data_IF_919105789000
#
_entry.id   IF_919105789000
#
_cell.length_a   1.000
_cell.length_b   1.000
_cell.length_c   1.000
_cell.angle_alpha   90.00
_cell.angle_beta   90.00
_cell.angle_gamma   90.00
#
_symmetry.space_group_name_H-M   'P 1'
#
loop_
_entity.id
_entity.type
_entity.pdbx_description
1 polymer ?
#
# COMPACT_ATOMS: atom_id res chain seq x y z
N UNK A 1 -1.74 -29.84 -1.73
CA UNK A 1 -0.82 -28.45 -2.14
C UNK A 1 -1.78 -27.67 -3.03
N UNK A 2 -2.44 -26.84 -2.78
CA UNK A 2 -3.13 -25.47 -3.77
C UNK A 2 -1.94 -25.04 -4.12
N UNK A 3 -1.02 -24.93 -5.75
CA UNK A 3 -0.28 -24.31 -6.10
C UNK A 3 -0.82 -22.77 -6.00
N UNK A 4 -0.58 -21.84 -4.77
CA UNK A 4 -0.52 -20.46 -4.88
C UNK A 4 0.52 -19.54 -5.36
N UNK A 5 0.90 -20.32 -6.53
CA UNK A 5 2.33 -19.39 -7.00
C UNK A 5 1.59 -17.68 -7.88
N UNK A 6 1.28 -17.17 -6.69
CA UNK A 6 0.50 -15.82 -7.46
C UNK A 6 1.84 -14.70 -7.95
N UNK A 7 2.30 -14.47 -9.01
CA UNK A 7 3.35 -14.17 -9.51
C UNK A 7 2.60 -12.49 -10.00
N UNK A 8 3.61 -11.75 -10.19
CA UNK A 8 3.12 -10.19 -10.53
C UNK A 8 2.83 -10.34 -12.09
N UNK A 9 2.41 -10.12 -12.61
CA UNK A 9 1.63 -9.50 -14.47
C UNK A 9 2.30 -8.27 -14.43
N UNK A 10 2.78 -7.42 -15.35
CA UNK A 10 2.97 -6.21 -15.32
C UNK A 10 1.05 -5.68 -16.65
N UNK A 11 0.53 -4.81 -16.57
CA UNK A 11 -0.57 -4.83 -16.84
C UNK A 11 -0.36 -2.98 -17.63
N UNK A 12 -0.58 -2.49 -18.87
CA UNK A 12 0.04 -1.46 -19.25
C UNK A 12 -1.06 -0.92 -20.11
N UNK A 13 -0.85 0.57 -19.81
CA UNK A 13 -2.43 1.50 -20.35
C UNK A 13 -1.59 2.46 -21.18
N UNK A 14 -2.17 3.23 -21.83
CA UNK A 14 -1.93 4.32 -22.41
C UNK A 14 -2.93 5.57 -21.73
N UNK A 15 -4.37 4.95 -21.48
CA UNK A 15 -5.42 6.41 -21.17
C UNK A 15 -5.45 5.93 -19.36
N UNK A 16 -5.27 5.19 -18.45
CA UNK A 16 -5.26 4.50 -17.65
C UNK A 16 -6.44 3.29 -17.27
N UNK A 17 -7.26 3.42 -18.26
CA UNK A 17 -8.59 2.88 -18.24
C UNK A 17 -8.64 1.22 -19.20
N UNK A 18 -7.76 1.27 -20.37
CA UNK A 18 -8.03 -0.12 -21.10
C UNK A 18 -6.51 -0.77 -20.71
N UNK A 19 -6.38 -1.63 -20.02
CA UNK A 19 -5.16 -2.45 -19.91
C UNK A 19 -4.79 -3.91 -21.05
N UNK A 20 -3.34 -3.91 -21.21
CA UNK A 20 -3.10 -4.75 -21.62
C UNK A 20 -2.55 -5.53 -20.85
N UNK A 21 -2.42 -6.76 -20.39
CA UNK A 21 -1.92 -8.09 -19.38
C UNK A 21 -0.48 -8.67 -20.66
N UNK A 22 0.77 -8.15 -19.69
CA UNK A 22 2.05 -8.81 -20.39
C UNK A 22 1.75 -10.69 -20.26
N UNK A 23 2.29 -11.39 -21.10
CA UNK A 23 1.83 -12.80 -21.24
C UNK A 23 3.01 -13.54 -20.22
N UNK A 24 4.39 -12.76 -19.84
CA UNK A 24 4.93 -13.54 -18.92
C UNK A 24 4.42 -12.89 -17.37
N UNK A 25 4.52 -13.87 -16.32
CA UNK A 25 5.06 -12.91 -15.42
C UNK A 25 6.23 -11.74 -14.76
N UNK A 26 6.30 -11.13 -14.10
CA UNK A 26 7.61 -10.07 -14.28
C UNK A 26 8.40 -10.31 -12.85
N UNK A 27 7.65 -10.91 -11.51
CA UNK A 27 8.27 -11.40 -10.42
C UNK A 27 7.15 -12.55 -10.39
N UNK A 28 7.90 -13.66 -9.70
CA UNK A 28 7.44 -15.20 -9.53
C UNK A 28 7.94 -14.79 -7.83
N UNK A 29 7.89 -16.33 -7.32
CA UNK A 29 8.33 -17.00 -6.39
C UNK A 29 9.81 -17.77 -6.48
N UNK A 30 11.11 -17.46 -6.03
CA UNK A 30 12.29 -18.07 -6.10
C UNK A 30 13.07 -18.24 -4.97
N UNK A 31 11.99 -18.04 -4.15
CA UNK A 31 12.60 -18.21 -2.53
C UNK A 31 11.91 -18.96 -1.69
N UNK A 32 11.88 -19.62 -0.68
CA UNK A 32 11.86 -20.15 0.23
C UNK A 32 10.44 -19.39 1.05
N UNK A 33 10.99 -18.11 1.51
CA UNK A 33 9.97 -17.29 1.99
C UNK A 33 9.10 -16.62 0.71
N UNK A 34 8.78 -17.14 -0.14
CA UNK A 34 7.83 -16.97 -1.00
C UNK A 34 7.28 -18.11 -1.76
N UNK A 35 6.68 -19.14 -0.91
CA UNK A 35 6.46 -20.54 -0.67
C UNK A 35 4.89 -20.63 -1.02
N UNK A 36 3.98 -19.81 -0.72
CA UNK A 36 2.57 -19.10 -0.62
C UNK A 36 2.43 -18.17 -1.82
N UNK A 37 3.59 -17.55 -2.39
CA UNK A 37 3.16 -16.73 -3.31
C UNK A 37 3.76 -15.07 -2.77
N UNK A 38 3.70 -14.10 -4.04
CA UNK A 38 4.05 -12.92 -3.91
C UNK A 38 2.93 -12.26 -3.87
N UNK A 39 2.43 -10.69 -2.88
CA UNK A 39 1.16 -10.58 -2.54
C UNK A 39 1.37 -9.07 -2.63
N UNK A 40 0.35 -8.52 -3.22
CA UNK A 40 0.23 -6.56 -2.71
C UNK A 40 1.56 -5.92 -3.34
N UNK A 41 2.02 -6.15 -4.84
CA UNK A 41 3.15 -4.88 -4.74
C UNK A 41 2.95 -3.61 -4.92
N UNK A 42 3.49 -2.60 -4.12
CA UNK A 42 3.70 -1.32 -4.30
C UNK A 42 4.90 -1.07 -4.93
N UNK A 43 4.81 -0.30 -5.92
CA UNK A 43 5.22 0.85 -6.93
C UNK A 43 6.02 2.14 -6.44
N UNK A 44 7.49 2.54 -6.42
CA UNK A 44 8.15 3.67 -5.67
C UNK A 44 9.06 4.12 -6.82
N UNK A 45 8.86 5.34 -7.36
CA UNK A 45 10.07 5.60 -8.44
C UNK A 45 11.23 6.75 -6.87
N UNK A 46 12.43 6.30 -7.63
CA UNK A 46 13.37 7.55 -6.58
C UNK A 46 14.55 7.27 -7.44
N UNK A 47 14.97 8.48 -8.10
CA UNK A 47 15.75 8.59 -8.77
C UNK A 47 16.20 7.61 -10.42
N UNK A 48 16.79 6.74 -10.61
CA UNK A 48 16.63 6.32 -11.75
C UNK A 48 16.28 4.71 -11.91
N UNK A 49 15.62 4.28 -10.44
CA UNK A 49 15.15 3.02 -10.30
C UNK A 49 13.59 2.88 -9.99
N UNK A 50 12.64 2.17 -9.94
CA UNK A 50 11.46 1.80 -9.92
C UNK A 50 11.88 0.55 -8.48
N UNK A 51 11.43 1.33 -7.44
CA UNK A 51 11.58 0.30 -6.20
C UNK A 51 10.33 -0.53 -6.14
N UNK A 52 10.27 -2.10 -6.13
CA UNK A 52 9.20 -2.72 -5.89
C UNK A 52 9.24 -3.85 -4.78
N UNK A 53 8.27 -3.58 -3.60
CA UNK A 53 8.04 -3.73 -2.46
C UNK A 53 6.27 -4.74 -2.62
N UNK A 54 6.89 -5.57 -1.56
CA UNK A 54 5.63 -6.72 -2.14
C UNK A 54 5.92 -7.69 -0.64
N UNK A 55 4.48 -7.87 -0.29
CA UNK A 55 4.46 -9.04 0.58
C UNK A 55 4.77 -10.65 -0.14
N UNK A 56 6.04 -11.40 0.45
CA UNK A 56 6.31 -12.77 0.72
C UNK A 56 5.60 -13.66 1.72
N UNK A 57 5.08 -14.23 1.32
CA UNK A 57 4.19 -15.47 2.18
C UNK A 57 4.94 -16.67 1.98
N UNK A 58 5.02 -17.25 3.18
CA UNK A 58 5.47 -18.72 3.52
C UNK A 58 4.83 -19.59 4.95
N UNK A 59 5.48 -20.97 5.23
CA UNK A 59 5.21 -21.26 6.17
C UNK A 59 6.31 -20.58 7.23
N UNK A 60 7.01 -19.49 7.09
CA UNK A 60 7.35 -19.24 8.17
C UNK A 60 6.69 -17.70 8.91
N UNK A 61 5.50 -17.18 7.57
CA UNK A 61 4.66 -15.91 8.32
C UNK A 61 4.79 -15.33 7.49
N UNK A 62 4.92 -13.98 7.43
CA UNK A 62 4.24 -12.81 6.19
C UNK A 62 5.29 -11.82 6.50
N UNK A 63 5.68 -11.62 5.57
CA UNK A 63 6.84 -10.52 5.71
C UNK A 63 7.33 -9.36 4.18
N UNK A 64 7.77 -8.29 4.15
CA UNK A 64 8.00 -7.99 2.72
C UNK A 64 9.27 -7.99 2.15
N UNK A 65 9.50 -8.38 1.18
CA UNK A 65 10.83 -8.41 0.03
C UNK A 65 10.71 -7.12 -0.63
N UNK A 66 12.40 -6.99 -1.31
CA UNK A 66 11.56 -5.82 -2.19
C UNK A 66 12.50 -6.11 -3.75
N UNK A 67 12.49 -5.68 -4.57
CA UNK A 67 13.11 -5.78 -5.88
C UNK A 67 13.23 -4.46 -6.43
N UNK A 68 13.92 -4.14 -7.65
CA UNK A 68 13.90 -3.16 -8.18
C UNK A 68 14.45 -3.30 -10.08
N UNK A 69 13.87 -2.35 -10.39
CA UNK A 69 13.70 -2.46 -11.93
C UNK A 69 14.34 -1.27 -12.57
N UNK A 70 14.47 -0.76 -13.74
CA UNK A 70 14.93 0.49 -14.16
C UNK A 70 13.84 0.37 -15.74
N UNK A 71 13.27 -0.91 -16.04
CA UNK A 71 12.57 -0.81 -17.57
C UNK A 71 11.62 -1.48 -17.62
N UNK A 72 11.18 -2.57 -15.86
CA UNK A 72 9.84 -3.30 -16.31
C UNK A 72 10.13 -4.80 -17.35
N UNK A 73 11.37 -4.83 -17.84
CA UNK A 73 11.55 -5.65 -18.38
C UNK A 73 13.15 -6.61 -17.74
N UNK A 74 13.41 -6.30 -16.86
CA UNK A 74 14.52 -6.96 -15.92
C UNK A 74 14.29 -6.80 -14.61
N UNK A 75 14.49 -7.55 -13.44
CA UNK A 75 14.10 -7.62 -12.13
C UNK A 75 15.28 -8.05 -11.49
N UNK A 76 15.89 -7.21 -10.58
CA UNK A 76 16.39 -7.85 -9.51
C UNK A 76 16.28 -7.52 -7.94
N UNK A 77 15.70 -8.81 -7.58
CA UNK A 77 15.41 -8.89 -6.44
C UNK A 77 16.39 -8.90 -5.21
N UNK A 78 16.13 -8.26 -4.44
CA UNK A 78 16.95 -7.95 -3.07
C UNK A 78 16.50 -8.72 -1.72
N UNK A 79 15.35 -9.42 -1.75
CA UNK A 79 15.28 -10.64 -0.82
C UNK A 79 14.12 -9.95 0.47
N UNK A 80 14.26 -10.10 1.52
CA UNK A 80 13.56 -9.40 2.59
C UNK A 80 13.88 -8.21 3.11
N UNK A 81 13.47 -7.52 3.29
CA UNK A 81 13.85 -5.71 3.78
C UNK A 81 13.04 -6.04 5.45
N UNK A 82 12.48 -7.05 5.81
CA UNK A 82 11.72 -6.94 7.10
C UNK A 82 11.51 -8.07 7.61
N UNK A 83 11.27 -8.48 8.89
CA UNK A 83 10.70 -9.84 9.58
C UNK A 83 9.45 -9.95 9.59
N UNK A 84 9.28 -11.01 9.46
CA UNK A 84 7.71 -11.74 9.90
C UNK A 84 7.63 -11.32 11.18
N UNK A 85 5.76 -10.60 11.65
CA UNK A 85 5.12 -10.79 10.57
C UNK A 85 4.99 -9.34 10.49
N UNK A 86 4.94 -8.51 9.04
CA UNK A 86 4.94 -7.54 8.59
C UNK A 86 4.29 -7.40 6.91
N UNK A 87 3.61 -6.51 7.14
CA UNK A 87 3.01 -6.08 5.18
C UNK A 87 2.52 -4.56 5.35
N UNK A 88 1.85 -4.29 4.26
CA UNK A 88 1.83 -2.98 4.22
C UNK A 88 2.50 -2.04 3.59
N UNK A 89 3.81 -1.96 3.15
CA UNK A 89 5.02 -1.11 3.41
C UNK A 89 4.78 -0.19 2.71
N UNK A 90 4.65 1.04 2.87
CA UNK A 90 4.50 2.21 1.67
C UNK A 90 5.31 3.08 1.94
N UNK A 91 6.71 3.14 0.71
CA UNK A 91 7.61 4.25 0.26
C UNK A 91 7.43 5.27 0.40
N UNK A 92 7.75 6.12 0.70
CA UNK A 92 8.41 7.86 0.80
C UNK A 92 9.15 7.53 -0.72
N UNK A 93 8.32 8.71 -1.66
CA UNK A 93 8.77 8.80 -3.44
C UNK A 93 10.67 9.54 -3.20
N UNK A 94 10.97 9.86 -1.82
CA UNK A 94 12.31 10.88 -1.57
C UNK A 94 12.31 10.57 -0.55
N UNK A 95 13.99 11.31 -0.45
CA UNK A 95 14.49 11.28 1.23
C UNK A 95 13.87 12.51 2.63
N UNK A 96 13.33 12.08 3.17
CA UNK A 96 12.99 13.50 4.45
C UNK A 96 14.15 13.44 5.11
N UNK A 97 14.48 14.58 5.21
CA UNK A 97 15.46 14.84 6.23
C UNK A 97 16.93 13.90 6.04
N UNK A 98 16.71 13.51 4.90
CA UNK A 98 18.54 12.41 4.77
C UNK A 98 17.90 11.30 4.85
N UNK A 99 16.96 11.09 5.28
CA UNK A 99 16.82 9.39 4.91
C UNK A 99 15.73 8.73 4.32
N UNK A 100 16.05 7.76 4.05
CA UNK A 100 14.14 7.09 3.28
C UNK A 100 13.12 6.65 4.46
N UNK A 101 12.22 6.75 4.06
CA UNK A 101 11.46 6.90 4.67
C UNK A 101 10.03 5.54 4.40
N UNK A 102 9.58 4.83 5.07
CA UNK A 102 8.36 3.91 4.98
C UNK A 102 7.25 3.57 6.04
N UNK A 103 6.28 3.78 5.54
CA UNK A 103 5.17 3.24 6.49
C UNK A 103 5.23 1.36 6.47
N UNK A 104 4.87 0.90 7.89
CA UNK A 104 5.01 -0.58 8.00
C UNK A 104 3.90 -0.66 8.41
N UNK A 105 3.40 -2.11 9.01
CA UNK A 105 2.22 -2.55 9.78
C UNK A 105 2.70 -4.19 10.69
N UNK A 106 3.64 -3.71 11.49
CA UNK A 106 3.96 -5.21 12.17
C UNK A 106 2.08 -5.59 12.37
N UNK A 107 2.15 -7.14 12.53
CA UNK A 107 0.99 -8.06 12.89
C UNK A 107 1.32 -9.06 14.20
N UNK A 108 1.32 -7.92 15.05
CA UNK A 108 1.53 -8.94 16.46
C UNK A 108 0.27 -10.05 16.67
N UNK A 109 1.20 -11.06 17.32
CA UNK A 109 -0.15 -12.30 18.02
C UNK A 109 -0.62 -12.15 19.27
N UNK A 110 0.32 -11.40 20.21
CA UNK A 110 0.21 -11.68 21.40
C UNK A 110 -0.25 -10.36 21.99
N UNK A 111 0.42 -9.54 21.71
CA UNK A 111 0.03 -7.90 22.29
C UNK A 111 -0.10 -6.89 21.17
N UNK A 112 -0.62 -5.65 21.23
CA UNK A 112 -0.77 -4.68 20.32
C UNK A 112 -1.60 -5.24 19.14
N UNK A 113 -1.58 -4.23 17.91
CA UNK A 113 -2.87 -4.62 16.89
C UNK A 113 -2.32 -4.21 15.80
N UNK A 114 -2.79 -4.64 14.29
CA UNK A 114 -1.97 -4.66 13.07
C UNK A 114 -2.40 -2.97 12.53
N UNK A 115 -1.34 -1.77 13.01
CA UNK A 115 -1.79 -0.49 12.97
C UNK A 115 -0.23 -0.02 12.43
N UNK A 116 -0.51 0.92 11.59
CA UNK A 116 0.57 1.79 11.22
C UNK A 116 1.85 2.50 11.76
N UNK A 117 3.05 1.81 11.54
CA UNK A 117 4.12 1.99 12.06
C UNK A 117 5.14 2.90 10.90
N UNK A 118 5.98 3.58 11.21
CA UNK A 118 6.87 4.47 10.49
C UNK A 118 8.52 3.94 10.52
N UNK A 119 9.32 3.53 9.92
CA UNK A 119 10.52 3.63 10.21
C UNK A 119 11.68 4.32 8.70
N UNK A 120 12.82 4.50 8.76
CA UNK A 120 14.15 5.11 8.32
C UNK A 120 14.69 3.63 8.03
N UNK A 121 15.64 4.36 6.66
CA UNK A 121 16.57 3.52 6.38
C UNK A 121 17.80 4.51 5.48
N UNK A 122 18.91 4.14 5.49
CA UNK A 122 20.18 4.96 5.26
C UNK A 122 19.92 4.29 3.52
N UNK A 123 19.32 3.01 2.97
CA UNK A 123 19.72 2.83 1.93
C UNK A 123 18.69 1.49 1.15
N UNK A 124 17.26 1.46 1.62
CA UNK A 124 16.28 0.86 1.25
C UNK A 124 16.64 -0.21 1.65
N UNK A 125 17.22 -0.67 2.03
CA UNK A 125 17.49 -2.26 2.50
C UNK A 125 17.37 -2.44 3.57
N UNK A 126 18.37 -1.64 4.70
CA UNK A 126 18.32 -1.94 5.94
C UNK A 126 17.46 -1.08 6.68
N UNK A 127 16.04 -1.30 7.26
CA UNK A 127 15.35 -0.56 7.85
C UNK A 127 15.02 -0.92 9.31
N UNK A 128 15.38 0.85 9.84
CA UNK A 128 15.32 1.05 11.65
C UNK A 128 14.56 2.06 11.67
N UNK A 129 14.91 2.88 13.40
CA UNK A 129 14.13 3.52 14.18
C UNK A 129 12.72 3.41 13.78
N UNK A 130 11.79 2.21 14.12
CA UNK A 130 10.20 2.39 13.99
C UNK A 130 9.71 2.85 14.82
N UNK A 131 8.60 3.74 14.91
CA UNK A 131 7.72 4.58 15.47
C UNK A 131 6.57 4.06 15.53
N UNK A 132 5.66 3.98 15.99
CA UNK A 132 4.05 3.43 16.02
C UNK A 132 3.75 4.95 15.45
N UNK A 133 2.96 5.73 14.81
CA UNK A 133 2.17 6.51 14.07
C UNK A 133 1.24 6.51 13.58
N UNK A 134 -0.33 5.82 13.25
CA UNK A 134 -1.52 5.59 13.74
C UNK A 134 -1.81 4.17 13.88
N UNK A 135 -2.52 4.68 14.82
CA UNK A 135 -3.30 2.97 15.66
C UNK A 135 -5.26 3.42 15.03
N UNK A 136 -5.50 2.45 15.43
CA UNK A 136 -7.00 1.74 15.29
C UNK A 136 -8.19 3.27 15.67
N UNK A 137 -9.32 3.56 15.20
CA UNK A 137 -10.01 4.53 15.59
C UNK A 137 -11.26 4.15 16.40
N UNK A 138 -11.00 3.51 17.84
CA UNK A 138 -12.37 3.26 18.28
C UNK A 138 -13.23 2.42 17.90
N UNK A 139 -14.44 2.59 17.66
CA UNK A 139 -15.76 1.66 17.16
C UNK A 139 -16.01 2.36 15.47
N UNK A 140 -14.79 2.99 15.05
CA UNK A 140 -14.98 3.59 13.80
C UNK A 140 -14.61 2.52 12.37
N UNK A 141 -14.56 2.63 11.31
CA UNK A 141 -14.26 1.91 9.77
C UNK A 141 -12.95 0.97 10.00
N UNK A 142 -12.13 1.70 10.60
CA UNK A 142 -11.04 1.15 10.91
C UNK A 142 -10.37 0.45 12.25
N UNK A 143 -11.56 0.30 13.12
CA UNK A 143 -11.63 -0.17 14.51
C UNK A 143 -10.81 -1.71 14.35
N UNK A 144 -10.88 -2.05 13.77
CA UNK A 144 -10.16 -3.74 13.76
C UNK A 144 -8.41 -3.85 13.32
N UNK A 145 -8.18 -3.16 12.30
CA UNK A 145 -7.05 -2.65 11.83
C UNK A 145 -6.65 -1.60 10.68
N UNK A 146 -5.27 -1.47 10.57
CA UNK A 146 -5.41 -0.43 9.64
C UNK A 146 -4.02 -0.52 8.71
N UNK A 147 -3.85 -0.22 7.31
CA UNK A 147 -2.37 -0.65 6.79
C UNK A 147 -2.78 0.56 5.58
N UNK A 148 -1.08 1.07 5.21
CA UNK A 148 -0.91 1.88 4.05
C UNK A 148 -1.21 0.98 2.62
N UNK A 149 -2.18 1.67 1.93
CA UNK A 149 -2.25 1.07 0.40
C UNK A 149 -1.41 1.70 -0.30
N UNK A 150 -1.30 2.28 -1.20
CA UNK A 150 -0.67 3.58 -2.37
C UNK A 150 0.73 3.75 -1.30
N UNK A 151 2.15 3.73 -2.27
CA UNK A 151 3.09 4.59 -1.85
C UNK A 151 2.95 6.08 -1.41
N UNK A 152 3.25 6.92 -1.17
CA UNK A 152 3.62 8.06 -0.19
C UNK A 152 3.12 8.82 -1.79
N UNK A 153 2.38 9.60 -1.63
CA UNK A 153 2.19 10.70 -2.73
C UNK A 153 2.91 12.46 -2.03
N UNK A 154 3.58 12.68 -2.45
CA UNK A 154 3.69 14.23 -2.29
C UNK A 154 2.80 15.34 -2.66
N UNK A 155 2.49 16.41 -1.71
CA UNK A 155 1.63 17.46 -1.94
C UNK A 155 2.45 18.67 -2.13
N UNK A 156 1.70 19.64 -1.97
CA UNK A 156 2.35 21.38 -1.03
C UNK A 156 1.69 21.11 -0.05
N UNK A 157 0.62 20.42 0.27
CA UNK A 157 0.11 20.13 1.84
C UNK A 157 0.80 19.26 2.52
N UNK A 158 1.50 18.27 2.27
CA UNK A 158 2.02 17.32 2.97
C UNK A 158 1.97 15.92 2.35
N UNK A 159 2.81 14.88 2.95
CA UNK A 159 2.53 13.61 2.21
C UNK A 159 1.35 12.92 2.57
N UNK A 160 0.53 12.63 1.57
CA UNK A 160 -0.81 12.25 1.46
C UNK A 160 -0.56 10.70 1.42
N UNK A 161 -1.40 9.55 2.14
CA UNK A 161 -1.39 8.34 1.54
C UNK A 161 -3.12 8.07 1.93
N UNK A 162 -3.03 7.28 0.90
CA UNK A 162 -4.31 6.41 0.43
C UNK A 162 -4.17 5.08 1.59
N UNK A 163 -4.28 4.70 2.71
CA UNK A 163 -4.54 3.72 3.52
C UNK A 163 -5.88 2.55 3.16
N UNK A 164 -6.05 1.72 3.88
CA UNK A 164 -6.61 0.75 4.09
C UNK A 164 -7.28 1.07 5.85
N UNK A 165 -8.87 0.84 5.95
CA UNK A 165 -9.06 0.72 7.46
C UNK A 165 -10.23 -0.45 7.45
N UNK A 166 -9.71 -1.68 8.31
CA UNK A 166 -11.00 -1.89 8.96
C UNK A 166 -12.10 -2.83 9.85
N UNK A 167 -13.00 -2.62 9.66
CA UNK A 167 -14.24 -3.11 10.76
C UNK A 167 -14.09 -3.90 11.58
N UNK A 168 -15.30 -4.23 12.22
CA UNK A 168 -15.31 -5.63 13.01
C UNK A 168 -15.96 -6.30 12.38
N UNK A 169 -16.65 -6.25 11.44
CA UNK A 169 -17.20 -6.97 10.15
C UNK A 169 -16.36 -7.49 9.28
N UNK A 170 -14.90 -7.05 9.36
CA UNK A 170 -13.80 -7.57 7.96
C UNK A 170 -14.58 -6.53 6.85
N UNK A 171 -14.98 -5.58 6.91
CA UNK A 171 -15.17 -4.29 6.09
C UNK A 171 -14.35 -4.20 5.56
N UNK A 172 -13.45 -3.94 4.48
CA UNK A 172 -12.30 -2.81 3.92
C UNK A 172 -12.83 -1.86 2.98
N UNK A 173 -12.34 -0.42 3.71
CA UNK A 173 -12.55 0.60 3.30
C UNK A 173 -11.42 1.70 3.28
N UNK A 174 -11.21 2.69 2.05
CA UNK A 174 -10.12 3.24 2.14
C UNK A 174 -10.22 4.67 2.96
N UNK A 175 -9.10 5.58 2.63
CA UNK A 175 -9.26 6.90 3.54
C UNK A 175 -7.99 7.50 3.34
N UNK A 176 -7.65 8.63 3.86
CA UNK A 176 -6.54 9.92 3.53
C UNK A 176 -5.77 9.91 4.84
N UNK A 177 -4.61 9.80 4.48
CA UNK A 177 -3.69 10.54 5.88
C UNK A 177 -2.98 11.71 5.18
N UNK A 178 -2.66 12.62 5.93
CA UNK A 178 -1.93 13.64 5.36
C UNK A 178 -0.62 13.65 6.37
N UNK A 179 0.46 13.69 6.34
CA UNK A 179 1.41 13.49 7.19
C UNK A 179 2.08 15.28 6.81
N UNK A 180 2.86 15.94 8.01
CA UNK A 180 4.07 16.63 7.28
C UNK A 180 5.07 17.15 6.58
N UNK A 181 5.49 17.66 5.43
CA UNK A 181 6.48 17.56 4.65
C UNK A 181 7.76 17.05 5.22
N UNK A 182 8.22 17.98 6.39
CA UNK A 182 9.70 18.03 7.22
C UNK A 182 9.46 17.23 8.21
N UNK A 183 8.51 16.58 9.37
CA UNK A 183 8.30 15.72 10.06
C UNK A 183 6.94 14.85 9.91
N UNK A 184 7.15 13.63 9.40
CA UNK A 184 6.11 12.85 8.86
C UNK A 184 5.88 11.57 9.87
N UNK A 185 6.03 12.06 11.30
CA UNK A 185 5.52 11.72 12.85
C UNK A 185 4.23 12.69 13.29
N UNK A 186 4.51 13.97 12.28
CA UNK A 186 3.29 14.94 12.63
C UNK A 186 1.93 14.19 11.78
N UNK A 187 0.50 13.87 11.90
CA UNK A 187 -0.42 13.77 11.58
C UNK A 187 -1.43 15.32 11.38
N UNK A 188 -0.91 15.88 10.18
CA UNK A 188 -1.74 16.52 9.75
C UNK A 188 -3.54 16.82 9.30
N UNK A 189 -3.90 15.85 8.93
CA UNK A 189 -5.33 15.46 8.72
C UNK A 189 -5.44 13.83 8.47
N UNK A 190 -6.19 13.16 8.76
CA UNK A 190 -6.74 11.76 8.58
C UNK A 190 -8.65 12.13 8.52
N UNK A 191 -9.02 10.67 7.61
CA UNK A 191 -10.24 11.04 6.34
C UNK A 191 -11.25 10.52 8.35
N UNK A 192 -12.02 11.51 8.04
CA UNK A 192 -13.22 11.44 9.28
C UNK A 192 -13.89 10.28 9.23
N UNK A 193 -14.27 9.90 7.92
CA UNK A 193 -15.19 8.66 7.34
C UNK A 193 -14.78 8.15 6.24
N UNK A 194 -14.86 6.87 5.49
CA UNK A 194 -14.47 6.45 4.54
C UNK A 194 -14.22 7.63 3.26
N UNK A 195 -13.20 7.54 2.55
CA UNK A 195 -13.01 7.96 1.20
C UNK A 195 -13.66 7.23 0.20
N UNK A 196 -13.18 5.73 0.43
CA UNK A 196 -14.21 4.80 -0.41
C UNK A 196 -14.49 3.81 0.23
N UNK A 197 -15.79 3.13 -0.11
CA UNK A 197 -16.59 2.01 1.07
C UNK A 197 -17.10 1.07 -0.13
N UNK A 198 -17.04 -0.62 -0.07
CA UNK A 198 -17.71 -1.17 -1.06
C UNK A 198 -19.24 -1.07 -1.00
N UNK A 199 -19.77 -0.26 -2.20
CA UNK A 199 -20.91 -0.28 -2.34
C UNK A 199 -21.40 -1.08 -3.84
N UNK A 200 -20.62 -1.02 -5.04
CA UNK A 200 -20.88 -2.02 -5.93
C UNK A 200 -21.20 -2.99 -5.86
N UNK A 201 -21.84 -3.84 -6.50
CA UNK A 201 -21.68 -5.26 -6.78
C UNK A 201 -20.44 -6.17 -6.88
N UNK A 202 -19.51 -5.61 -8.00
CA UNK A 202 -17.84 -6.50 -7.65
C UNK A 202 -17.56 -6.03 -6.48
N UNK A 203 -17.95 -5.23 -5.78
CA UNK A 203 -17.34 -4.77 -4.46
C UNK A 203 -17.59 -5.46 -3.20
N UNK A 204 -18.83 -6.09 -3.21
CA UNK A 204 -19.65 -7.02 -2.42
C UNK A 204 -19.82 -8.08 -2.07
N UNK A 205 -19.44 -8.09 -3.62
CA UNK A 205 -19.57 -9.76 -4.06
C UNK A 205 -18.54 -10.00 -4.80
N UNK A 206 -17.98 -11.51 -4.22
CA UNK A 206 -16.29 -12.33 -5.30
C UNK A 206 -15.90 -12.55 -4.04
N UNK A 207 -14.25 -13.13 -4.43
CA UNK A 207 -13.37 -14.27 -3.25
C UNK A 207 -13.99 -13.89 -1.70
N UNK A 208 -13.75 -12.61 -1.50
CA UNK A 208 -13.60 -12.30 -0.38
C UNK A 208 -14.89 -10.94 -0.50
N UNK A 209 -15.68 -10.56 0.03
CA UNK A 209 -16.56 -9.47 -0.50
C UNK A 209 -16.54 -8.59 0.56
N UNK A 210 -17.18 -7.61 0.43
CA UNK A 210 -17.01 -6.03 0.72
C UNK A 210 -15.58 -5.61 0.97
N UNK A 211 -14.83 -5.33 0.17
CA UNK A 211 -13.99 -5.05 0.03
C UNK A 211 -13.46 -4.19 -1.21
N UNK A 212 -12.49 -2.89 -0.73
CA UNK A 212 -11.82 -1.97 -1.66
C UNK A 212 -11.06 -2.03 -0.66
N UNK A 213 -9.32 -1.86 -1.84
CA UNK A 213 -8.27 -2.07 -1.08
C UNK A 213 -7.11 -1.40 -2.35
N UNK A 214 -6.32 -0.88 -1.69
CA UNK A 214 -5.42 -0.32 -2.86
C UNK A 214 -3.81 -0.43 -2.64
N UNK A 215 -3.22 -0.77 -3.87
CA UNK A 215 -1.79 -0.81 -3.62
C UNK A 215 -1.11 0.26 -5.04
N UNK A 216 -2.19 1.43 -5.53
CA UNK A 216 -1.22 2.48 -6.09
C UNK A 216 -2.48 3.42 -6.51
N UNK A 217 -1.54 4.62 -5.95
CA UNK A 217 -2.83 5.70 -6.66
C UNK A 217 -1.30 7.23 -7.86
N UNK A 218 -2.25 7.72 -7.79
CA UNK A 218 -1.38 8.71 -8.44
C UNK A 218 -2.27 10.05 -8.62
N UNK A 219 -1.28 11.23 -8.10
CA UNK A 219 -2.17 12.60 -8.56
C UNK A 219 -1.66 13.28 -10.12
N UNK A 220 -2.64 13.53 -10.55
CA UNK A 220 -2.36 13.75 -12.21
C UNK A 220 -3.56 14.83 -12.69
N UNK A 221 -3.17 15.96 -12.88
CA UNK A 221 -3.87 17.19 -13.69
C UNK A 221 -5.12 17.79 -12.36
N UNK A 222 -4.55 18.14 -10.95
CA UNK A 222 -5.60 17.97 -9.81
C UNK A 222 -6.61 17.33 -9.56
N UNK A 223 -6.27 15.98 -9.79
CA UNK A 223 -7.04 14.53 -9.93
C UNK A 223 -6.11 13.57 -8.86
N UNK A 224 -7.04 12.73 -7.97
CA UNK A 224 -6.70 11.69 -6.99
C UNK A 224 -7.19 10.43 -8.22
N UNK A 225 -5.96 9.59 -8.40
CA UNK A 225 -6.33 8.35 -9.19
C UNK A 225 -6.00 6.86 -8.38
N UNK A 226 -6.95 6.40 -8.02
CA UNK A 226 -6.84 5.20 -7.45
C UNK A 226 -7.02 4.07 -7.87
N UNK A 227 -6.15 3.14 -7.97
CA UNK A 227 -6.29 1.78 -8.42
C UNK A 227 -6.62 0.62 -7.18
N UNK A 228 -7.68 -0.19 -7.40
CA UNK A 228 -8.29 -1.02 -6.05
C UNK A 228 -8.43 -2.23 -6.41
N UNK A 229 -8.29 -2.80 -5.90
CA UNK A 229 -9.01 -4.66 -5.61
C UNK A 229 -10.26 -4.52 -4.85
N UNK A 230 -10.84 -5.00 -5.80
CA UNK A 230 -12.15 -5.74 -5.50
C UNK A 230 -12.82 -6.55 -5.85
N UNK A 231 -13.47 -6.96 -4.02
CA UNK A 231 -13.59 -8.66 -3.62
C UNK A 231 -13.14 -9.51 -3.66
N UNK A 232 -11.43 -9.16 -3.80
CA UNK A 232 -10.61 -10.02 -3.94
C UNK A 232 -10.50 -10.92 -5.83
N UNK A 233 -10.59 -10.23 -6.16
CA UNK A 233 -11.70 -10.71 -7.48
C UNK A 233 -11.25 -9.66 -8.54
N UNK A 234 -11.28 -8.19 -8.81
CA UNK A 234 -10.93 -7.63 -9.87
C UNK A 234 -10.61 -6.40 -9.46
N UNK A 235 -9.80 -5.86 -10.22
CA UNK A 235 -9.61 -4.41 -10.72
C UNK A 235 -10.29 -3.18 -11.09
N UNK A 236 -10.76 -2.07 -10.30
CA UNK A 236 -11.72 -0.70 -10.49
C UNK A 236 -10.40 0.47 -10.17
N UNK A 237 -11.03 1.72 -10.60
CA UNK A 237 -10.57 2.72 -10.85
C UNK A 237 -11.60 3.86 -10.52
N UNK A 238 -11.45 4.76 -9.35
CA UNK A 238 -11.72 5.51 -8.97
C UNK A 238 -11.09 6.73 -8.97
N UNK A 239 -11.75 8.23 -9.43
CA UNK A 239 -11.20 9.13 -9.55
C UNK A 239 -11.97 10.10 -8.60
N UNK A 240 -10.69 11.23 -7.89
CA UNK A 240 -11.63 12.51 -7.07
C UNK A 240 -10.58 13.73 -7.43
N UNK A 241 -11.54 14.56 -7.41
CA UNK A 241 -10.84 16.04 -7.51
C UNK A 241 -9.93 16.66 -5.96
N UNK A 242 -8.94 17.02 -6.36
CA UNK A 242 -7.96 17.33 -5.14
C UNK A 242 -8.38 17.95 -3.89
N UNK A 243 -9.38 19.39 -4.48
CA UNK A 243 -9.84 20.22 -3.63
C UNK A 243 -11.12 19.27 -3.12
N UNK A 244 -11.88 18.30 -3.47
CA UNK A 244 -12.63 17.25 -2.63
C UNK A 244 -12.45 16.67 -1.77
N UNK A 245 -10.66 15.98 -1.43
CA UNK A 245 -10.01 15.30 -1.04
C UNK A 245 -9.77 16.55 0.02
N UNK A 246 -9.48 17.74 -0.18
CA UNK A 246 -8.89 18.63 0.37
C UNK A 246 -9.81 19.19 1.87
N UNK A 247 -11.25 19.10 1.03
CA UNK A 247 -12.39 18.89 2.16
C UNK A 247 -12.61 17.93 2.86
N UNK A 248 -12.74 16.98 2.24
CA UNK A 248 -13.20 15.69 3.32
C UNK A 248 -12.07 15.93 3.88
N UNK A 249 -10.88 16.00 3.80
CA UNK A 249 -9.88 16.18 5.62
C UNK A 249 -10.38 17.80 6.39
N UNK A 250 -10.85 18.37 6.16
CA UNK A 250 -11.10 19.09 6.55
C UNK A 250 -10.26 20.49 6.41
N UNK A 251 -9.57 20.78 5.41
CA UNK A 251 -8.78 21.56 5.05
C UNK A 251 -8.98 22.35 3.88
N UNK A 252 -9.82 22.79 4.03
CA UNK A 252 -10.60 23.77 3.24
C UNK A 252 -10.46 25.24 3.05
#
# INVERSE_FOLDING_TARGET
MVDLDVPFAPARSRDGVHYTIDDKPFIVADSRYEEFGCEDARITHIGDLWYINYSAVSSLGITTALATTRDFLHVEKHGLILCPDNRDVCFFPEKVAGRYMALTRPAPCHFGHPEIWICESPDMLHWGNHRHLLGRSGDAWDSRKSGGGAPLIKTDRGWLEIYHGVDADQRYCLGALLLDLHDPMKILAKSPVPLLEPTAAYEREGFFGNVVFTCGALVRNEMLHVWYGAADECTALATLPMDALWKHLGLA
#
